data_IF_363223331522
#
_entry.id   IF_363223331522
#
_cell.length_a   1.000
_cell.length_b   1.000
_cell.length_c   1.000
_cell.angle_alpha   90.00
_cell.angle_beta   90.00
_cell.angle_gamma   90.00
#
_symmetry.space_group_name_H-M   'P 1'
#
loop_
_entity.id
_entity.type
_entity.pdbx_description
1 polymer ?
#
# COMPACT_ATOMS: atom_id res chain seq x y z
N UNK A 1 -29.99 -7.33 -45.48
CA UNK A 1 -29.35 -7.42 -43.92
C UNK A 1 -28.64 -7.56 -43.76
N UNK A 2 -27.45 -6.68 -43.05
CA UNK A 2 -26.20 -6.80 -43.26
C UNK A 2 -25.34 -6.53 -41.74
N UNK A 3 -25.30 -8.12 -41.46
CA UNK A 3 -24.54 -8.35 -40.01
C UNK A 3 -23.23 -6.76 -39.35
N UNK A 4 -23.76 -6.42 -38.22
CA UNK A 4 -23.16 -5.35 -37.62
C UNK A 4 -22.12 -6.33 -36.93
N UNK A 5 -21.14 -6.98 -36.99
CA UNK A 5 -20.26 -7.56 -36.45
C UNK A 5 -19.77 -6.59 -35.26
N UNK A 6 -20.37 -7.33 -33.91
CA UNK A 6 -20.17 -6.59 -32.74
C UNK A 6 -18.36 -6.35 -32.85
N UNK A 7 -18.01 -4.78 -32.84
CA UNK A 7 -16.78 -4.56 -32.06
C UNK A 7 -16.57 -4.67 -30.77
N UNK A 8 -15.39 -5.22 -30.38
CA UNK A 8 -15.22 -5.85 -29.18
C UNK A 8 -14.26 -4.37 -29.08
N UNK A 9 -14.37 -3.61 -28.36
CA UNK A 9 -13.96 -2.44 -27.61
C UNK A 9 -12.55 -2.81 -26.66
N UNK A 10 -11.80 -3.41 -27.52
CA UNK A 10 -10.21 -3.24 -26.57
C UNK A 10 -10.04 -2.33 -25.25
N UNK A 11 -11.03 -2.24 -24.42
CA UNK A 11 -10.50 -1.21 -23.18
C UNK A 11 -9.25 -2.01 -22.92
N UNK A 12 -8.69 -0.95 -22.93
CA UNK A 12 -7.07 -1.19 -22.26
C UNK A 12 -7.33 -0.99 -20.32
N UNK A 13 -6.61 -1.71 -20.01
CA UNK A 13 -6.79 -0.92 -18.24
C UNK A 13 -6.32 -0.06 -18.04
N UNK A 14 -6.98 1.07 -17.27
CA UNK A 14 -6.34 2.44 -16.73
C UNK A 14 -4.93 2.04 -16.09
N UNK A 15 -3.76 2.77 -16.46
CA UNK A 15 -2.79 2.53 -15.91
C UNK A 15 -2.33 3.96 -15.68
N UNK A 16 -1.20 4.26 -14.27
CA UNK A 16 -0.88 5.08 -13.60
C UNK A 16 0.87 4.98 -13.17
N UNK A 17 1.73 5.85 -13.45
CA UNK A 17 2.90 6.05 -12.61
C UNK A 17 2.55 5.90 -11.06
N UNK A 18 3.05 5.49 -10.29
CA UNK A 18 3.14 5.37 -8.98
C UNK A 18 4.30 5.35 -8.01
N UNK A 19 4.39 6.90 -7.32
CA UNK A 19 5.78 6.95 -6.49
C UNK A 19 5.02 6.33 -5.09
N UNK A 20 6.26 5.18 -4.72
CA UNK A 20 5.70 4.92 -3.72
C UNK A 20 6.94 5.59 -2.37
N UNK A 21 5.81 5.69 -1.23
CA UNK A 21 7.32 5.89 -0.01
C UNK A 21 6.58 5.47 1.18
N UNK A 22 7.59 4.80 1.98
CA UNK A 22 7.53 4.43 2.84
C UNK A 22 7.92 5.69 3.98
N UNK A 23 6.71 5.47 4.89
CA UNK A 23 7.24 6.90 5.90
C UNK A 23 8.57 6.38 6.77
N UNK A 24 8.76 7.98 7.03
CA UNK A 24 10.23 8.01 7.89
C UNK A 24 9.82 7.34 8.87
N UNK A 25 11.54 7.38 9.70
CA UNK A 25 11.73 6.37 11.07
C UNK A 25 10.50 6.98 12.06
N UNK A 26 10.11 6.21 13.20
CA UNK A 26 9.41 6.37 14.51
C UNK A 26 10.80 5.82 15.43
N UNK A 27 9.73 6.31 16.80
CA UNK A 27 10.85 5.62 18.37
C UNK A 27 10.61 4.37 18.14
N UNK A 28 9.71 3.55 17.49
CA UNK A 28 9.56 2.16 17.30
C UNK A 28 9.92 1.27 16.21
N UNK A 29 10.53 2.20 15.44
CA UNK A 29 11.70 1.45 14.09
C UNK A 29 13.26 0.85 14.81
N UNK A 30 13.00 2.61 15.55
CA UNK A 30 14.79 2.33 16.14
C UNK A 30 15.05 1.46 17.38
N UNK A 31 13.44 1.10 18.20
CA UNK A 31 13.79 0.08 19.23
C UNK A 31 13.44 -0.68 18.99
N UNK A 32 13.39 -1.37 17.52
CA UNK A 32 12.90 -2.75 16.87
C UNK A 32 11.32 -2.98 17.45
N UNK A 33 10.60 -2.47 17.59
CA UNK A 33 8.70 -2.98 17.85
C UNK A 33 7.96 -2.82 16.69
N UNK A 34 7.34 -4.10 16.92
CA UNK A 34 6.62 -4.00 15.55
C UNK A 34 5.48 -3.21 15.74
N UNK A 35 5.22 -2.47 15.02
CA UNK A 35 4.22 -1.58 14.89
C UNK A 35 2.69 -1.51 14.29
N UNK A 36 2.66 -2.44 13.72
CA UNK A 36 1.08 -3.04 12.71
C UNK A 36 -0.08 -1.98 12.51
N UNK A 37 -0.73 -1.69 12.70
CA UNK A 37 -2.10 -0.73 13.13
C UNK A 37 -2.02 -0.26 14.70
N UNK A 38 -1.33 -0.59 15.83
CA UNK A 38 -1.67 0.03 17.03
C UNK A 38 -1.97 1.10 17.12
N UNK A 39 -2.33 1.77 17.39
CA UNK A 39 -3.16 3.05 18.80
C UNK A 39 -2.36 3.90 19.05
N UNK A 40 -1.14 3.15 19.59
CA UNK A 40 0.02 3.38 20.85
C UNK A 40 1.15 3.85 19.88
N UNK A 41 1.05 3.13 18.35
CA UNK A 41 2.16 3.64 17.40
C UNK A 41 2.90 4.91 17.24
N UNK A 42 3.65 5.27 17.82
CA UNK A 42 4.33 6.73 17.84
C UNK A 42 3.99 7.69 16.29
N UNK A 43 4.28 8.59 15.93
CA UNK A 43 4.66 9.31 14.50
C UNK A 43 6.11 9.32 14.61
N UNK A 44 6.06 10.13 13.65
CA UNK A 44 7.67 10.16 12.92
C UNK A 44 8.50 11.04 14.14
N UNK A 45 9.56 10.60 14.76
CA UNK A 45 10.71 11.01 15.11
C UNK A 45 11.68 11.82 14.45
N UNK A 46 12.41 12.50 15.02
CA UNK A 46 13.69 13.30 14.45
C UNK A 46 14.22 13.25 13.21
N UNK A 47 14.80 12.14 13.32
CA UNK A 47 15.59 11.05 12.22
C UNK A 47 14.03 11.29 10.77
N UNK A 48 12.76 10.82 11.17
CA UNK A 48 12.43 10.32 10.30
C UNK A 48 11.53 11.60 9.89
N UNK A 49 11.49 12.78 10.30
CA UNK A 49 11.04 14.07 9.76
C UNK A 49 12.29 14.70 8.63
N UNK A 50 13.21 14.22 9.41
CA UNK A 50 14.44 14.63 8.41
C UNK A 50 14.49 14.32 7.27
N UNK A 51 14.41 12.57 7.24
CA UNK A 51 14.51 11.57 6.29
C UNK A 51 13.03 12.21 4.94
N UNK A 52 11.76 12.35 5.89
CA UNK A 52 10.66 12.88 4.91
C UNK A 52 11.11 13.91 4.33
N UNK A 53 11.78 15.05 4.57
CA UNK A 53 12.24 16.39 4.14
C UNK A 53 13.13 16.16 2.92
N UNK A 54 14.40 15.26 2.93
CA UNK A 54 15.17 14.92 2.52
C UNK A 54 14.45 14.20 0.99
N UNK A 55 13.36 13.60 1.21
CA UNK A 55 12.97 12.83 0.06
C UNK A 55 12.69 14.18 -0.81
N UNK A 56 11.91 15.71 -0.59
CA UNK A 56 11.70 16.64 -1.82
C UNK A 56 12.33 16.71 -2.38
N UNK A 57 13.63 16.58 -2.28
CA UNK A 57 14.60 16.54 -3.81
C UNK A 57 14.66 15.73 -4.66
N UNK A 58 13.65 14.23 -4.01
CA UNK A 58 13.81 13.30 -5.17
C UNK A 58 12.83 13.68 -5.91
N UNK A 59 11.39 14.13 -5.27
CA UNK A 59 10.17 14.80 -6.30
C UNK A 59 10.27 15.66 -6.74
N UNK A 60 11.52 16.28 -6.80
CA UNK A 60 11.97 17.28 -7.59
C UNK A 60 11.97 17.33 -9.03
N UNK A 61 11.00 18.31 -9.67
CA UNK A 61 10.96 18.31 -11.34
C UNK A 61 10.15 16.81 -11.66
N UNK A 62 9.10 16.33 -10.55
CA UNK A 62 8.21 15.23 -10.92
C UNK A 62 7.11 15.57 -10.95
N UNK A 63 5.91 15.32 -11.71
CA UNK A 63 5.14 15.54 -11.79
C UNK A 63 4.28 14.14 -10.81
N UNK A 64 2.72 15.57 -10.05
CA UNK A 64 2.44 14.34 -9.13
C UNK A 64 1.22 15.26 -9.08
N UNK A 65 0.12 14.12 -9.85
CA UNK A 65 -1.39 14.55 -9.69
C UNK A 65 -2.06 14.93 -8.24
N UNK A 66 -1.10 13.53 -7.68
CA UNK A 66 -2.24 13.54 -6.43
C UNK A 66 -1.70 12.56 -5.43
N UNK A 67 -1.74 13.21 -4.21
CA UNK A 67 -1.01 11.92 -3.37
C UNK A 67 -2.01 11.40 -2.42
N UNK A 68 -1.70 10.45 -2.24
CA UNK A 68 -2.47 9.35 -1.46
C UNK A 68 -1.46 8.84 -0.24
N UNK A 69 -2.11 8.87 1.33
CA UNK A 69 -1.47 8.15 2.23
C UNK A 69 -2.25 7.37 2.97
N UNK A 70 -1.89 6.22 3.84
CA UNK A 70 -2.48 5.51 5.40
C UNK A 70 -2.90 6.82 6.15
N UNK A 71 -3.67 6.47 6.79
CA UNK A 71 -4.27 7.02 8.22
C UNK A 71 -3.78 6.99 9.03
N UNK A 72 -2.60 5.76 8.98
CA UNK A 72 -1.60 5.80 10.29
C UNK A 72 -1.13 7.12 10.23
N UNK A 73 -0.57 7.25 11.67
CA UNK A 73 -0.19 8.78 12.12
C UNK A 73 1.23 9.19 11.54
N UNK A 74 2.03 8.39 11.81
CA UNK A 74 3.60 8.13 11.13
C UNK A 74 3.80 8.45 9.36
N UNK A 75 2.60 7.61 8.22
CA UNK A 75 2.40 7.89 6.98
C UNK A 75 1.82 8.70 6.89
N UNK A 76 0.74 9.64 7.57
CA UNK A 76 0.01 11.01 7.31
C UNK A 76 1.44 11.86 7.71
N UNK A 77 1.99 12.08 8.92
CA UNK A 77 2.70 13.22 9.12
C UNK A 77 4.02 12.99 7.56
N UNK A 78 4.33 12.08 7.31
CA UNK A 78 5.38 11.90 6.00
C UNK A 78 4.82 12.33 4.96
N UNK A 79 3.55 12.02 4.24
CA UNK A 79 2.78 12.71 3.62
C UNK A 79 2.59 14.32 3.31
N UNK A 80 2.10 14.47 4.49
CA UNK A 80 2.18 16.11 4.91
C UNK A 80 3.61 16.46 4.64
N UNK A 81 4.17 16.58 5.28
CA UNK A 81 5.86 17.10 4.61
C UNK A 81 6.04 17.06 3.15
N UNK A 82 5.73 15.88 2.87
CA UNK A 82 5.84 15.62 0.75
C UNK A 82 5.15 16.51 0.24
N UNK A 83 3.73 16.88 1.05
CA UNK A 83 2.56 17.54 0.09
C UNK A 83 2.92 18.93 0.12
N UNK A 84 3.61 19.77 1.31
CA UNK A 84 3.38 21.02 1.60
C UNK A 84 4.32 21.82 0.22
N UNK A 85 5.38 21.59 -0.39
CA UNK A 85 5.84 22.06 -1.48
C UNK A 85 5.02 22.13 -2.95
N UNK A 86 4.47 20.95 -3.41
CA UNK A 86 3.51 20.75 -3.92
C UNK A 86 2.27 21.25 -3.83
N UNK A 87 1.93 22.04 -2.89
CA UNK A 87 0.52 22.47 -2.77
C UNK A 87 -0.77 21.60 -2.82
N UNK A 88 -0.50 19.82 -2.93
CA UNK A 88 -1.42 19.09 -3.12
C UNK A 88 -1.89 19.02 -1.80
N UNK A 89 -3.28 18.33 -1.57
CA UNK A 89 -4.31 17.88 -0.13
C UNK A 89 -3.46 16.36 -0.14
N UNK A 90 -3.55 15.69 0.64
CA UNK A 90 -3.19 14.40 0.76
C UNK A 90 -4.51 13.73 1.33
N UNK A 91 -5.08 12.51 0.16
CA UNK A 91 -6.01 12.34 0.25
C UNK A 91 -5.56 10.51 1.50
N UNK A 92 -6.49 10.88 2.56
CA UNK A 92 -5.99 9.27 3.10
C UNK A 92 -6.94 8.31 2.57
N UNK A 93 -6.48 7.04 2.63
CA UNK A 93 -7.85 5.60 2.43
C UNK A 93 -6.69 4.77 3.93
N UNK A 94 -7.47 4.42 4.33
CA UNK A 94 -7.57 2.93 5.32
C UNK A 94 -7.01 1.83 4.86
N UNK A 95 -7.24 1.78 3.29
CA UNK A 95 -6.62 0.21 2.78
C UNK A 95 -5.17 0.54 2.51
N UNK A 96 -4.75 1.58 2.46
CA UNK A 96 -2.99 1.77 2.62
C UNK A 96 -2.46 1.74 3.82
N UNK A 97 -2.95 0.87 5.08
CA UNK A 97 -2.49 0.96 6.29
C UNK A 97 -1.43 -0.50 5.98
N UNK A 98 -0.72 -0.22 7.28
CA UNK A 98 0.22 -1.33 7.50
C UNK A 98 -0.51 -2.69 7.83
N UNK A 99 0.13 -3.72 7.61
CA UNK A 99 -0.65 -5.29 8.40
C UNK A 99 -0.90 -5.26 9.76
N UNK A 100 -2.22 -5.16 10.15
CA UNK A 100 -2.02 -5.69 11.24
C UNK A 100 -1.54 -7.06 12.15
N UNK A 101 -1.09 -6.39 13.10
CA UNK A 101 0.39 -6.96 13.92
C UNK A 101 -0.69 -7.88 14.74
N UNK A 102 -2.19 -7.29 15.26
CA UNK A 102 -2.66 -8.01 16.69
C UNK A 102 -2.41 -8.15 17.43
N UNK A 103 -1.45 -9.31 18.47
CA UNK A 103 -0.94 -9.35 19.68
C UNK A 103 0.73 -9.13 19.69
N UNK A 104 0.82 -9.04 17.88
CA UNK A 104 2.54 -8.78 18.23
C UNK A 104 2.82 -7.33 18.45
N UNK A 105 1.53 -6.67 18.18
CA UNK A 105 1.89 -4.72 18.34
C UNK A 105 2.41 -4.12 19.41
N UNK A 106 3.47 -3.46 19.49
CA UNK A 106 4.31 -3.27 20.25
C UNK A 106 5.49 -4.08 20.96
N UNK A 107 5.29 -5.27 20.97
CA UNK A 107 6.30 -6.19 21.18
C UNK A 107 7.99 -6.34 20.23
N UNK A 108 9.35 -6.52 20.85
CA UNK A 108 10.24 -6.65 20.32
C UNK A 108 10.14 -7.97 19.43
N UNK A 109 11.27 -8.38 18.41
CA UNK A 109 11.13 -9.40 17.96
C UNK A 109 11.38 -10.80 18.43
N UNK A 110 12.29 -10.62 19.84
CA UNK A 110 12.64 -11.42 20.52
C UNK A 110 11.49 -11.87 21.57
N UNK A 111 10.67 -10.91 22.19
CA UNK A 111 9.48 -10.99 22.68
C UNK A 111 8.58 -12.09 22.00
N UNK A 112 8.34 -11.58 20.58
CA UNK A 112 7.11 -12.34 19.88
C UNK A 112 7.52 -13.98 19.90
N UNK A 113 9.29 -13.93 19.19
CA UNK A 113 9.81 -15.57 19.62
C UNK A 113 9.67 -16.07 20.53
N UNK A 114 9.72 -15.37 21.53
CA UNK A 114 9.82 -16.47 22.95
C UNK A 114 8.02 -16.63 23.39
N UNK A 115 7.52 -15.95 22.54
CA UNK A 115 5.74 -15.97 23.18
C UNK A 115 5.23 -16.86 21.82
N UNK A 116 5.88 -16.65 21.03
CA UNK A 116 4.86 -17.21 19.80
C UNK A 116 5.20 -18.39 18.84
N UNK A 117 7.00 -19.11 19.02
CA UNK A 117 7.63 -19.87 18.71
C UNK A 117 7.23 -20.76 17.30
N UNK A 118 5.57 -21.33 17.60
CA UNK A 118 4.98 -22.26 16.99
C UNK A 118 4.41 -21.38 15.87
N UNK A 119 4.03 -20.17 16.17
CA UNK A 119 3.33 -19.73 14.85
C UNK A 119 4.50 -18.65 14.07
N UNK A 120 5.75 -18.25 14.41
CA UNK A 120 6.77 -18.29 13.95
C UNK A 120 7.35 -19.48 12.64
N UNK A 121 7.16 -20.40 13.17
CA UNK A 121 7.38 -22.02 12.34
C UNK A 121 6.73 -21.97 11.24
N UNK A 122 5.24 -21.64 11.39
CA UNK A 122 4.70 -22.13 10.74
C UNK A 122 4.34 -20.81 9.56
N UNK A 123 4.15 -19.88 10.07
CA UNK A 123 4.69 -18.03 8.92
C UNK A 123 6.11 -18.52 8.60
N UNK A 124 6.92 -19.43 8.55
CA UNK A 124 8.04 -19.69 7.23
C UNK A 124 7.88 -20.54 6.66
N UNK A 125 6.79 -21.47 6.87
CA UNK A 125 6.39 -22.86 6.09
C UNK A 125 5.65 -22.22 5.34
N UNK A 126 4.35 -21.09 5.71
CA UNK A 126 3.15 -20.61 4.70
C UNK A 126 3.11 -19.13 5.23
N UNK A 127 3.55 -18.05 4.26
CA UNK A 127 3.89 -17.03 4.84
C UNK A 127 3.11 -15.97 4.83
N UNK A 128 1.88 -16.51 3.64
CA UNK A 128 0.98 -15.87 2.75
C UNK A 128 -0.44 -15.76 3.79
N UNK A 129 -0.46 -17.03 4.43
CA UNK A 129 -1.95 -17.46 5.11
C UNK A 129 -1.58 -17.33 6.38
N UNK A 130 -0.35 -16.97 6.96
CA UNK A 130 -0.18 -17.27 8.55
C UNK A 130 0.34 -15.33 8.90
N UNK A 131 -0.86 -15.47 9.95
CA UNK A 131 -0.88 -14.60 10.86
C UNK A 131 -0.86 -14.00 12.45
N UNK A 132 -0.22 -12.97 12.54
CA UNK A 132 -0.51 -12.89 14.45
C UNK A 132 -1.69 -13.32 14.63
N UNK A 133 -2.06 -13.47 16.04
CA UNK A 133 -3.10 -13.93 16.70
C UNK A 133 -3.97 -12.70 16.62
N UNK A 134 -5.18 -12.21 16.19
CA UNK A 134 -6.04 -11.34 15.70
C UNK A 134 -5.69 -10.43 14.81
N UNK A 135 -4.29 -10.61 13.97
CA UNK A 135 -3.92 -10.10 12.86
C UNK A 135 -4.36 -10.13 11.38
N UNK A 136 -3.99 -9.51 10.61
CA UNK A 136 -4.07 -9.85 9.06
C UNK A 136 -2.97 -10.94 8.82
N UNK A 137 -3.63 -11.67 7.51
CA UNK A 137 -2.45 -12.30 6.85
C UNK A 137 -1.78 -11.10 5.65
N UNK A 138 -0.83 -11.59 5.17
CA UNK A 138 -0.54 -10.92 4.31
C UNK A 138 -1.31 -10.99 2.63
N UNK A 139 -2.01 -11.94 2.40
CA UNK A 139 -2.55 -12.19 0.99
C UNK A 139 -3.81 -10.97 1.57
N UNK A 140 -4.49 -10.84 2.71
CA UNK A 140 -5.31 -9.92 2.93
C UNK A 140 -4.89 -8.73 2.58
N UNK A 141 -3.87 -8.07 3.37
CA UNK A 141 -2.96 -7.05 2.97
C UNK A 141 -2.98 -6.85 1.37
N UNK A 142 -2.60 -7.68 0.77
CA UNK A 142 -2.21 -7.62 -0.91
C UNK A 142 -4.07 -7.37 -1.59
N UNK A 143 -4.57 -8.10 -1.38
CA UNK A 143 -5.90 -7.52 -1.57
C UNK A 143 -6.52 -6.41 -1.45
N UNK A 144 -6.49 -5.73 0.01
CA UNK A 144 -6.79 -4.23 -0.26
C UNK A 144 -6.24 -3.28 -0.61
N UNK A 145 -4.90 -3.55 -0.43
CA UNK A 145 -3.81 -2.93 -1.14
C UNK A 145 -4.25 -2.46 -2.55
N UNK A 146 -4.25 -3.53 -3.62
CA UNK A 146 -4.58 -3.95 -4.67
C UNK A 146 -5.84 -3.18 -5.13
N UNK A 147 -7.21 -3.56 -4.43
CA UNK A 147 -8.29 -2.61 -4.66
C UNK A 147 -8.16 -1.03 -4.56
N UNK A 148 -6.94 -0.35 -3.11
CA UNK A 148 -7.37 0.92 -3.14
C UNK A 148 -6.46 1.56 -4.61
N UNK A 149 -5.46 0.69 -4.90
CA UNK A 149 -4.71 0.80 -6.45
C UNK A 149 -5.38 1.08 -7.55
N UNK A 150 -6.19 0.33 -7.58
CA UNK A 150 -7.08 0.15 -8.69
C UNK A 150 -8.46 1.13 -8.55
N UNK A 151 -8.42 1.32 -7.67
CA UNK A 151 -10.03 2.71 -7.77
C UNK A 151 -8.81 3.69 -7.68
N UNK A 152 -7.90 4.32 -7.38
CA UNK A 152 -6.66 5.60 -7.28
C UNK A 152 -6.31 5.60 -8.97
N UNK A 153 -5.66 3.88 -9.51
CA UNK A 153 -5.76 4.63 -10.91
C UNK A 153 -6.38 4.69 -12.00
N UNK A 154 -7.93 4.20 -11.60
CA UNK A 154 -9.00 4.08 -12.44
C UNK A 154 -9.36 6.15 -12.33
N UNK A 155 -9.20 6.86 -11.20
CA UNK A 155 -9.57 8.19 -10.88
C UNK A 155 -8.33 9.17 -11.67
N UNK A 156 -7.30 8.63 -11.96
CA UNK A 156 -6.07 9.42 -12.12
C UNK A 156 -5.40 8.68 -13.37
N UNK A 157 -6.06 7.94 -14.37
CA UNK A 157 -5.80 7.40 -15.46
C UNK A 157 -4.58 8.16 -16.27
N UNK A 158 -3.58 7.58 -16.18
CA UNK A 158 -2.31 8.33 -17.29
C UNK A 158 -1.84 9.19 -16.15
N UNK A 159 -2.12 9.67 -15.01
CA UNK A 159 -1.71 10.81 -14.08
C UNK A 159 -0.45 9.98 -13.17
N UNK A 160 0.73 10.78 -12.89
CA UNK A 160 1.25 10.02 -12.10
C UNK A 160 1.24 10.52 -10.20
N UNK A 161 1.17 9.40 -9.85
CA UNK A 161 0.21 9.59 -8.38
C UNK A 161 1.43 9.27 -7.07
N UNK A 162 1.36 9.69 -6.26
CA UNK A 162 2.24 9.76 -4.82
C UNK A 162 1.27 8.91 -3.72
N UNK A 163 2.19 7.59 -3.42
CA UNK A 163 1.42 6.93 -2.14
C UNK A 163 2.50 6.62 -0.99
N UNK A 164 2.10 7.34 -0.23
CA UNK A 164 3.03 7.19 1.39
C UNK A 164 2.25 5.95 2.09
N UNK A 165 3.02 4.83 2.10
CA UNK A 165 2.26 3.80 2.96
C UNK A 165 3.89 3.26 4.19
N UNK A 166 3.57 1.40 3.98
CA UNK A 166 4.36 0.99 5.04
C UNK A 166 5.17 -0.22 4.20
N UNK A 167 5.74 -1.06 5.65
CA UNK A 167 6.82 -2.10 4.81
C UNK A 167 6.30 -2.94 4.02
N UNK A 168 4.80 -3.66 4.78
CA UNK A 168 4.54 -4.76 4.17
C UNK A 168 2.99 -4.02 2.84
N UNK A 169 2.64 -3.61 3.53
CA UNK A 169 1.95 -3.17 2.25
C UNK A 169 2.24 -2.53 0.87
N UNK A 170 3.72 -1.98 1.16
CA UNK A 170 4.53 -1.41 -0.12
C UNK A 170 5.03 -2.72 -1.10
N UNK A 171 5.33 -4.09 0.21
CA UNK A 171 6.10 -4.83 -0.15
C UNK A 171 5.10 -5.81 -1.34
N UNK A 172 3.88 -6.21 -0.53
CA UNK A 172 2.48 -6.20 -1.58
C UNK A 172 2.49 -5.30 -2.42
N UNK A 173 2.46 -4.25 -2.89
CA UNK A 173 2.63 -3.23 -4.29
C UNK A 173 3.64 -3.88 -5.26
N UNK A 174 4.58 -4.02 -4.61
CA UNK A 174 5.90 -4.66 -5.20
C UNK A 174 5.77 -5.86 -5.93
N UNK A 175 5.31 -6.92 -5.18
CA UNK A 175 5.29 -8.14 -5.51
C UNK A 175 4.17 -7.98 -6.75
N UNK A 176 2.63 -7.76 -6.15
CA UNK A 176 1.80 -7.36 -7.68
C UNK A 176 2.28 -6.88 -8.58
N UNK A 177 2.84 -5.75 -8.48
CA UNK A 177 3.15 -4.74 -9.76
C UNK A 177 4.69 -5.55 -10.86
N UNK A 178 5.20 -6.58 -9.71
CA UNK A 178 6.40 -6.74 -11.25
C UNK A 178 6.17 -8.10 -11.18
N UNK A 179 5.23 -8.76 -10.65
CA UNK A 179 5.15 -10.42 -10.84
C UNK A 179 5.88 -11.11 -9.43
N UNK A 180 6.03 -10.98 -8.94
CA UNK A 180 6.81 -10.93 -7.74
C UNK A 180 5.79 -11.84 -6.89
N UNK A 181 6.26 -13.60 -6.46
CA UNK A 181 5.54 -14.32 -5.92
C UNK A 181 5.09 -14.08 -4.53
N UNK A 182 4.03 -13.72 -3.79
CA UNK A 182 3.60 -13.17 -3.07
C UNK A 182 3.84 -13.47 -1.17
N UNK A 183 4.41 -14.95 -1.49
CA UNK A 183 5.45 -16.00 -0.97
C UNK A 183 6.83 -14.70 -0.08
N UNK A 184 6.91 -14.08 -1.13
CA UNK A 184 8.70 -13.46 -0.80
C UNK A 184 8.39 -12.26 -0.74
N UNK A 185 6.95 -11.55 -0.18
CA UNK A 185 6.70 -10.16 0.56
C UNK A 185 7.44 -9.39 1.87
N UNK A 186 8.12 -10.43 2.53
CA UNK A 186 9.07 -10.09 3.84
C UNK A 186 10.31 -9.64 2.94
N UNK A 187 10.90 -10.49 1.74
CA UNK A 187 12.52 -9.89 1.23
C UNK A 187 12.17 -8.65 0.72
N UNK A 188 10.16 -8.02 0.00
CA UNK A 188 10.65 -6.68 -0.67
C UNK A 188 10.23 -5.61 0.45
N UNK A 189 10.17 -5.31 1.74
CA UNK A 189 9.96 -5.02 2.77
C UNK A 189 11.02 -3.57 2.42
N UNK A 190 10.67 -2.29 1.91
CA UNK A 190 11.55 -1.39 1.67
C UNK A 190 11.78 -0.68 2.96
N UNK A 191 13.26 -0.67 3.31
CA UNK A 191 13.59 1.16 4.44
C UNK A 191 12.76 1.98 4.71
N UNK A 192 12.96 2.40 5.80
CA UNK A 192 12.03 3.99 6.04
C UNK A 192 12.89 4.94 4.93
N UNK A 193 11.64 5.79 4.98
CA UNK A 193 11.65 6.85 3.72
C UNK A 193 12.38 6.11 2.20
N UNK A 194 12.17 4.95 2.13
CA UNK A 194 12.43 4.78 0.81
C UNK A 194 11.72 5.12 -0.51
N UNK A 195 12.27 5.79 -1.72
CA UNK A 195 11.31 6.60 -2.34
C UNK A 195 11.52 5.23 -4.29
N UNK A 196 10.45 4.68 -4.37
CA UNK A 196 10.41 3.95 -5.29
C UNK A 196 9.20 4.54 -6.67
N UNK A 197 9.62 3.43 -7.13
CA UNK A 197 8.73 3.84 -8.73
C UNK A 197 8.11 2.54 -8.86
N UNK A 198 6.74 2.34 -9.30
CA UNK A 198 5.68 1.12 -10.07
C UNK A 198 4.94 1.83 -11.48
N UNK A 199 4.93 1.17 -12.12
CA UNK A 199 3.75 1.36 -13.08
C UNK A 199 2.54 0.37 -12.64
N UNK A 200 0.98 0.96 -12.27
CA UNK A 200 -0.02 -0.05 -12.11
C UNK A 200 -0.84 0.11 -12.91
N UNK A 201 -1.43 -1.33 -13.53
CA UNK A 201 -2.62 -1.56 -14.60
C UNK A 201 -3.51 -2.13 -12.98
N UNK A 202 -4.67 -0.73 -13.39
CA UNK A 202 -5.56 -1.16 -12.54
C UNK A 202 -6.41 -2.84 -13.21
N UNK A 203 -6.96 -3.75 -12.42
CA UNK A 203 -7.79 -4.73 -13.01
C UNK A 203 -8.97 -4.61 -13.55
N UNK A 204 -9.40 -5.06 -14.37
CA UNK A 204 -10.42 -5.05 -14.70
C UNK A 204 -11.86 -5.76 -14.15
N UNK A 205 -12.34 -4.34 -12.71
CA UNK A 205 -13.65 -5.51 -12.58
C UNK A 205 -14.75 -5.53 -13.64
N UNK A 206 -15.01 -6.85 -13.25
CA UNK A 206 -16.51 -7.22 -14.48
C UNK A 206 -17.41 -6.55 -13.66
N UNK A 207 -17.77 -5.70 -14.30
CA UNK A 207 -19.08 -4.63 -13.86
C UNK A 207 -20.22 -5.49 -14.95
N UNK A 208 -20.28 -6.45 -13.79
CA UNK A 208 -21.90 -6.89 -14.35
C UNK A 208 -23.16 -5.76 -14.44
N UNK A 209 -22.95 -5.61 -15.71
CA UNK A 209 -24.09 -4.76 -16.43
C UNK A 209 -25.30 -5.49 -15.82
N UNK A 210 -25.98 -5.54 -15.21
CA UNK A 210 -27.42 -5.77 -15.01
C UNK A 210 -28.41 -5.38 -16.20
N UNK A 211 -29.06 -5.84 -17.07
CA UNK A 211 -30.04 -5.25 -17.63
C UNK A 211 -30.95 -5.08 -17.05
N UNK A 212 -31.69 -3.99 -16.95
CA UNK A 212 -33.15 -4.02 -17.05
C UNK A 212 -33.90 -4.12 -17.31
N UNK A 213 -34.50 -5.42 -17.24
CA UNK A 213 -36.01 -5.71 -18.00
C UNK A 213 -36.06 -4.88 -17.82
N UNK A 214 -36.98 -4.47 -19.38
CA UNK A 214 -38.18 -3.58 -19.97
C UNK A 214 -39.07 -4.51 -20.27
N UNK A 215 -40.07 -4.71 -19.07
CA UNK A 215 -41.80 -5.55 -18.97
C UNK A 215 -42.34 -4.40 -20.05
N UNK A 216 -42.12 -4.80 -21.44
CA UNK A 216 -43.25 -4.18 -21.97
C UNK A 216 -44.49 -4.70 -21.91
N UNK A 217 -45.29 -3.99 -21.50
CA UNK A 217 -47.01 -4.16 -21.31
C UNK A 217 -47.86 -3.62 -22.64
#
# INVERSE_FOLDING_TARGET
MENRVGQKIDIFPARSDLWLVRHGQTDWNLAGRWQGQSPQAPGLNEAGRAQALALRSQLAGKQVAAIYSSDLLRARQTAELLAEPLGLPVNLDPRLREMDLGDWEGLLSNEISARFPKLLMERDCNPIHTSAPRGETPECVGERVASALDDIVMKHCGEPVLIVAHGISLAAILCLARDIPLDQIYEQVPGNASFLHVEWAARAHAVELSHPEFSVV
#
